data_IF_900452752855
#
_entry.id   IF_900452752855
#
_cell.length_a   1.000
_cell.length_b   1.000
_cell.length_c   1.000
_cell.angle_alpha   90.00
_cell.angle_beta   90.00
_cell.angle_gamma   90.00
#
_symmetry.space_group_name_H-M   'P 1'
#
loop_
_entity.id
_entity.type
_entity.pdbx_description
1 polymer ?
#
# COMPACT_ATOMS: atom_id res chain seq x y z
N UNK A 1 39.53 28.41 29.53
CA UNK A 1 38.97 28.72 28.57
C UNK A 1 37.35 28.57 28.50
N UNK A 2 36.71 29.56 27.64
CA UNK A 2 35.42 29.65 27.52
C UNK A 2 35.01 28.46 26.63
N UNK A 3 34.30 26.95 27.12
CA UNK A 3 33.98 26.26 26.19
C UNK A 3 32.62 26.96 25.46
N UNK A 4 32.99 27.00 24.28
CA UNK A 4 32.10 27.45 23.37
C UNK A 4 30.79 27.33 23.28
N UNK A 5 29.47 27.83 23.20
CA UNK A 5 28.01 27.83 23.73
C UNK A 5 27.64 26.47 21.94
N UNK A 6 27.52 25.60 22.37
CA UNK A 6 26.51 24.33 21.76
C UNK A 6 28.16 23.67 21.22
N UNK A 7 29.06 23.01 21.79
CA UNK A 7 30.00 22.15 21.54
C UNK A 7 29.31 20.50 22.01
N UNK A 8 28.19 20.74 22.73
CA UNK A 8 27.30 19.40 22.88
C UNK A 8 26.86 18.85 21.33
N UNK A 9 26.46 20.06 20.62
CA UNK A 9 25.47 19.68 19.31
C UNK A 9 26.40 19.22 18.90
N UNK A 10 27.91 19.40 18.68
CA UNK A 10 28.75 19.36 17.47
C UNK A 10 28.70 17.99 16.52
N UNK A 11 28.45 16.63 17.79
CA UNK A 11 28.72 15.46 17.13
C UNK A 11 27.32 15.33 16.34
N UNK A 12 26.04 15.59 16.97
CA UNK A 12 24.78 15.82 16.28
C UNK A 12 24.87 16.42 14.84
N UNK A 13 25.45 17.63 15.12
CA UNK A 13 25.53 18.09 13.63
C UNK A 13 25.85 17.77 12.65
N UNK A 14 27.55 17.21 13.35
CA UNK A 14 28.39 16.30 12.26
C UNK A 14 27.59 15.39 11.64
N UNK A 15 26.85 14.60 12.33
CA UNK A 15 26.03 13.34 12.15
C UNK A 15 24.64 13.71 11.09
N UNK A 16 23.76 14.43 11.41
CA UNK A 16 22.86 15.20 10.41
C UNK A 16 23.60 16.16 8.88
N UNK A 17 24.83 16.19 9.28
CA UNK A 17 25.38 16.96 7.92
C UNK A 17 26.01 15.93 7.02
N UNK A 18 26.28 15.00 7.46
CA UNK A 18 27.07 13.75 6.96
C UNK A 18 25.95 12.77 5.97
N UNK A 19 24.61 12.28 7.06
CA UNK A 19 23.29 11.59 7.01
C UNK A 19 23.00 12.19 5.47
N UNK A 20 22.82 13.59 5.72
CA UNK A 20 22.32 14.27 4.62
C UNK A 20 23.01 14.48 3.39
N UNK A 21 24.10 14.99 3.42
CA UNK A 21 24.63 15.09 2.18
C UNK A 21 26.25 14.60 1.69
N UNK A 22 25.95 13.17 2.53
CA UNK A 22 27.06 12.25 1.72
C UNK A 22 26.75 11.38 1.40
N UNK A 23 27.37 10.21 0.44
CA UNK A 23 27.19 8.61 -0.29
C UNK A 23 28.46 8.68 -0.89
N UNK A 24 28.31 7.23 -1.38
CA UNK A 24 29.33 6.71 -1.97
C UNK A 24 30.28 7.41 -2.97
N UNK A 25 28.81 8.21 -4.25
CA UNK A 25 29.79 9.40 -5.07
C UNK A 25 30.01 10.15 -4.86
N UNK A 26 29.24 11.20 -3.74
CA UNK A 26 29.45 12.38 -2.82
C UNK A 26 29.90 12.59 -1.52
N UNK A 27 31.17 12.06 -1.72
CA UNK A 27 31.75 12.05 -0.15
C UNK A 27 31.99 13.59 0.61
N UNK A 28 32.38 13.80 1.75
CA UNK A 28 32.29 15.20 2.15
C UNK A 28 34.35 15.41 2.77
N UNK A 29 34.12 16.04 2.50
CA UNK A 29 35.79 16.63 2.92
C UNK A 29 35.58 17.61 4.59
N UNK A 30 36.96 17.21 5.17
CA UNK A 30 36.63 17.53 6.55
C UNK A 30 37.03 19.37 6.70
N UNK A 31 36.83 20.30 5.57
CA UNK A 31 37.12 21.89 4.96
C UNK A 31 35.47 22.10 4.78
N UNK A 32 34.22 21.17 4.52
CA UNK A 32 33.24 20.97 4.06
C UNK A 32 32.90 21.08 5.41
N UNK A 33 32.96 19.91 6.14
CA UNK A 33 32.41 19.91 7.97
C UNK A 33 32.91 20.72 8.55
N UNK A 34 34.31 21.23 8.87
CA UNK A 34 34.28 22.66 9.38
C UNK A 34 33.65 23.76 8.77
N UNK A 35 33.07 24.42 7.79
CA UNK A 35 32.52 25.25 7.07
C UNK A 35 31.38 25.04 7.48
N UNK A 36 30.76 23.99 7.87
CA UNK A 36 29.38 23.81 8.35
C UNK A 36 29.57 24.12 9.58
N UNK A 37 30.18 23.45 10.31
CA UNK A 37 29.91 23.96 12.12
C UNK A 37 30.57 25.39 12.12
N UNK A 38 30.84 26.21 11.34
CA UNK A 38 31.77 27.54 11.45
C UNK A 38 30.00 28.28 10.89
N UNK A 39 29.24 27.92 10.03
CA UNK A 39 27.53 28.08 10.10
C UNK A 39 26.86 28.08 10.88
N UNK A 40 27.07 26.72 11.56
CA UNK A 40 26.27 26.66 12.74
C UNK A 40 26.93 27.63 13.97
N UNK A 41 27.41 28.47 14.27
CA UNK A 41 28.35 28.97 14.94
C UNK A 41 29.28 28.31 16.08
N UNK A 42 29.74 27.24 15.57
CA UNK A 42 30.47 26.22 16.43
C UNK A 42 31.85 26.64 15.65
N UNK A 43 33.20 26.97 16.45
CA UNK A 43 34.91 26.35 16.05
C UNK A 43 35.09 25.32 16.38
N UNK A 44 35.34 25.09 15.62
CA UNK A 44 36.30 23.39 15.85
C UNK A 44 37.88 23.50 14.72
N UNK A 45 38.35 22.87 15.45
CA UNK A 45 39.62 22.54 14.54
C UNK A 45 39.66 21.18 13.98
N UNK A 46 40.35 21.35 12.94
CA UNK A 46 40.32 20.12 11.90
C UNK A 46 41.24 18.42 12.89
N UNK A 47 41.81 18.42 13.54
CA UNK A 47 42.01 17.59 14.59
C UNK A 47 41.15 17.13 15.24
N UNK A 48 39.66 17.91 15.79
CA UNK A 48 38.96 17.80 16.77
C UNK A 48 38.13 17.11 15.93
N UNK A 49 38.14 17.16 14.48
CA UNK A 49 37.03 16.44 13.54
C UNK A 49 37.43 15.25 13.50
N UNK A 50 39.16 14.67 13.71
CA UNK A 50 38.95 13.21 13.08
C UNK A 50 38.59 12.66 14.66
N UNK A 51 38.67 13.17 15.95
CA UNK A 51 38.39 12.02 16.91
C UNK A 51 36.65 12.55 16.99
N UNK A 52 35.64 13.81 16.41
CA UNK A 52 34.54 13.53 16.33
C UNK A 52 34.38 12.11 15.54
N UNK A 53 34.69 12.14 14.35
CA UNK A 53 34.07 11.12 13.36
C UNK A 53 34.24 9.95 14.26
N UNK A 54 35.70 9.21 14.17
CA UNK A 54 35.58 8.23 15.21
C UNK A 54 34.96 7.93 16.38
N UNK A 55 34.43 8.97 16.98
CA UNK A 55 33.63 8.96 18.05
C UNK A 55 32.10 8.34 16.99
N UNK A 56 31.73 8.91 16.52
CA UNK A 56 30.61 8.86 15.74
C UNK A 56 30.46 7.02 15.14
N UNK A 57 31.87 6.91 14.74
CA UNK A 57 31.63 5.31 14.28
C UNK A 57 32.06 4.18 15.09
N UNK A 58 32.56 4.58 16.32
CA UNK A 58 32.12 4.17 17.39
C UNK A 58 30.64 3.83 18.26
N UNK A 59 29.89 5.00 18.13
CA UNK A 59 29.24 5.02 18.28
C UNK A 59 27.93 3.97 17.23
N UNK A 60 28.10 3.49 16.00
CA UNK A 60 27.85 2.61 15.73
C UNK A 60 27.34 3.22 13.99
N UNK A 61 28.13 4.60 13.75
CA UNK A 61 27.74 5.03 12.14
C UNK A 61 28.78 4.58 10.71
N UNK A 62 28.31 4.07 10.20
CA UNK A 62 28.89 3.73 9.14
C UNK A 62 29.78 4.67 8.38
N UNK A 63 30.80 5.05 8.76
CA UNK A 63 31.46 5.94 8.28
C UNK A 63 32.66 5.63 7.62
N UNK A 64 32.46 5.27 6.38
CA UNK A 64 34.14 5.67 5.16
C UNK A 64 34.40 6.38 4.87
N UNK A 65 35.88 6.60 4.84
CA UNK A 65 36.89 7.07 4.73
C UNK A 65 37.23 7.06 3.19
N UNK A 66 37.54 7.60 2.41
CA UNK A 66 38.04 7.95 1.02
C UNK A 66 39.21 8.88 0.77
N UNK A 67 40.04 8.98 0.36
CA UNK A 67 40.79 9.64 -0.58
C UNK A 67 40.22 10.31 -1.71
N UNK A 68 40.79 11.39 -1.97
CA UNK A 68 40.69 12.36 -3.29
C UNK A 68 41.68 13.02 -3.20
N UNK A 69 42.90 12.67 -4.67
CA UNK A 69 44.03 12.73 -4.47
C UNK A 69 44.71 12.81 -2.74
N UNK A 70 45.10 14.27 -2.37
CA UNK A 70 45.38 14.62 -0.92
C UNK A 70 44.63 14.88 -0.08
N UNK A 71 43.85 14.68 -0.86
CA UNK A 71 42.23 14.82 0.37
C UNK A 71 41.30 13.99 1.12
N UNK A 72 41.43 13.83 2.34
CA UNK A 72 40.42 13.18 3.21
C UNK A 72 39.15 13.10 2.99
N UNK A 73 38.24 12.55 2.25
CA UNK A 73 36.63 12.57 2.64
C UNK A 73 36.10 11.32 3.45
N UNK A 74 34.72 11.80 3.59
CA UNK A 74 34.02 10.90 4.17
C UNK A 74 32.77 10.61 4.05
N UNK A 75 32.19 9.43 4.05
CA UNK A 75 30.82 9.27 3.47
C UNK A 75 30.41 8.24 4.29
N UNK A 76 28.70 8.34 4.19
CA UNK A 76 28.03 7.52 5.11
C UNK A 76 28.00 5.93 4.42
N UNK A 77 28.08 4.73 4.68
CA UNK A 77 28.57 3.66 3.82
C UNK A 77 26.72 3.25 3.75
N UNK A 78 26.92 2.41 4.87
CA UNK A 78 25.12 1.26 5.22
C UNK A 78 24.38 2.50 5.56
N UNK A 79 23.29 2.45 4.79
CA UNK A 79 22.08 3.32 5.67
C UNK A 79 20.67 2.42 5.75
N UNK A 80 19.84 2.65 6.68
CA UNK A 80 19.13 1.81 7.43
C UNK A 80 18.10 1.05 6.10
N UNK A 81 18.00 1.77 5.28
CA UNK A 81 17.43 1.58 3.87
C UNK A 81 18.55 2.06 2.48
N UNK A 82 18.78 1.09 1.48
CA UNK A 82 19.59 1.26 0.37
C UNK A 82 18.36 1.99 -0.28
N UNK A 83 19.22 2.35 -1.44
CA UNK A 83 18.40 3.55 -2.74
C UNK A 83 17.19 2.73 -3.26
N UNK A 84 17.81 1.20 -3.65
CA UNK A 84 16.86 0.32 -4.41
C UNK A 84 15.04 0.39 -3.38
N UNK A 85 15.68 0.42 -2.32
CA UNK A 85 14.63 -0.77 -1.16
C UNK A 85 13.53 1.15 -1.06
N UNK A 86 14.35 2.24 -0.93
CA UNK A 86 13.73 3.53 -1.26
C UNK A 86 12.60 3.47 -2.05
N UNK A 87 13.41 3.17 -3.76
CA UNK A 87 12.71 3.65 -4.74
C UNK A 87 11.52 2.52 -4.63
N UNK A 88 11.49 1.47 -4.53
CA UNK A 88 10.37 0.54 -4.27
C UNK A 88 9.38 1.08 -3.50
N UNK A 89 9.50 1.64 -1.95
CA UNK A 89 9.07 2.39 -0.93
C UNK A 89 8.06 3.48 -1.74
N UNK A 90 9.00 4.23 -2.71
CA UNK A 90 8.43 5.63 -3.40
C UNK A 90 7.48 5.58 -4.41
N UNK A 91 7.94 3.91 -5.45
CA UNK A 91 7.11 3.80 -6.31
C UNK A 91 5.16 3.48 -5.81
N UNK A 92 5.59 2.37 -4.61
CA UNK A 92 4.44 1.77 -4.06
C UNK A 92 3.36 2.66 -3.34
N UNK A 93 4.35 4.04 -2.88
CA UNK A 93 3.50 5.02 -2.65
C UNK A 93 2.81 5.85 -3.60
N UNK A 94 3.51 6.25 -4.89
CA UNK A 94 3.51 6.98 -5.72
C UNK A 94 2.16 6.14 -7.30
N UNK A 95 2.29 5.19 -6.73
CA UNK A 95 1.26 3.65 -7.95
C UNK A 95 0.07 3.72 -6.65
N UNK A 96 0.06 4.11 -5.52
CA UNK A 96 -1.39 3.60 -5.06
C UNK A 96 -2.54 4.67 -5.15
N UNK A 97 -3.76 3.97 -5.42
CA UNK A 97 -4.78 5.07 -5.47
C UNK A 97 -5.31 5.39 -4.03
N UNK A 98 -4.78 4.76 -3.09
CA UNK A 98 -5.76 4.83 -2.01
C UNK A 98 -5.18 6.06 -1.11
N UNK A 99 -3.93 6.57 -2.06
CA UNK A 99 -3.21 7.74 -0.71
C UNK A 99 -3.23 8.84 -1.90
N UNK A 100 -3.88 9.97 -1.36
CA UNK A 100 -4.33 11.09 -2.49
C UNK A 100 -2.50 11.46 -2.76
N UNK A 101 -2.62 12.91 -4.02
CA UNK A 101 -1.46 12.76 -4.62
C UNK A 101 -0.78 13.85 -3.48
N UNK A 102 -1.46 14.82 -2.75
CA UNK A 102 -0.77 15.54 -1.57
C UNK A 102 -0.13 14.67 -0.77
N UNK A 103 -0.86 14.19 -0.26
CA UNK A 103 -0.18 12.80 1.11
C UNK A 103 0.86 11.68 0.24
N UNK A 104 0.17 11.48 -0.93
CA UNK A 104 1.86 10.52 -1.69
C UNK A 104 3.44 11.59 -1.47
N UNK A 105 2.85 13.02 -1.75
CA UNK A 105 4.18 13.96 -2.11
C UNK A 105 5.10 13.84 -0.85
N UNK A 106 4.17 14.38 0.40
CA UNK A 106 4.48 14.41 2.01
C UNK A 106 5.16 13.32 2.24
N UNK A 107 5.27 11.76 1.83
CA UNK A 107 5.60 10.34 2.22
C UNK A 107 6.32 10.77 1.44
N UNK A 108 6.66 10.75 0.33
CA UNK A 108 8.01 10.94 -0.16
C UNK A 108 9.07 11.66 -0.09
N UNK A 109 8.12 13.02 0.57
CA UNK A 109 9.33 13.81 0.95
C UNK A 109 10.29 13.35 2.83
N UNK A 110 9.23 12.24 3.24
CA UNK A 110 9.86 11.56 4.13
C UNK A 110 10.77 10.60 3.93
N UNK A 111 10.63 9.78 2.52
CA UNK A 111 11.48 8.70 2.59
C UNK A 111 12.88 9.88 1.45
N UNK A 112 12.74 10.48 1.04
CA UNK A 112 13.84 11.60 0.64
C UNK A 112 14.81 11.74 1.87
N UNK A 113 14.25 12.14 2.83
CA UNK A 113 14.83 12.35 4.64
C UNK A 113 15.92 11.56 4.61
N UNK A 114 15.79 10.25 4.43
CA UNK A 114 16.53 8.90 4.81
C UNK A 114 17.58 8.39 3.77
N UNK A 115 18.10 9.34 3.15
CA UNK A 115 19.44 9.04 2.22
C UNK A 115 19.56 10.73 1.69
N UNK A 116 21.15 10.78 1.06
CA UNK A 116 21.48 11.58 0.59
C UNK A 116 20.65 12.92 0.25
N UNK A 117 20.99 14.29 0.07
CA UNK A 117 20.25 15.18 -0.65
C UNK A 117 20.56 14.56 -2.56
N UNK A 118 21.79 14.07 -2.62
CA UNK A 118 22.13 13.18 -3.90
C UNK A 118 20.91 12.26 -4.19
N UNK A 119 21.28 11.51 -3.62
CA UNK A 119 20.10 10.00 -4.12
C UNK A 119 18.46 10.84 -3.77
N UNK A 120 18.06 11.68 -3.18
CA UNK A 120 16.92 12.02 -2.55
C UNK A 120 16.17 12.66 -4.19
N UNK A 121 16.99 13.24 -4.99
CA UNK A 121 17.21 13.72 -6.47
C UNK A 121 16.41 12.41 -7.38
N UNK A 122 17.10 11.34 -7.25
CA UNK A 122 16.31 10.43 -8.44
C UNK A 122 15.27 9.80 -7.53
N UNK A 123 14.81 9.87 -6.44
CA UNK A 123 13.40 9.62 -6.35
C UNK A 123 12.18 10.40 -6.46
N UNK A 124 12.73 11.51 -6.55
CA UNK A 124 11.52 12.37 -7.24
C UNK A 124 11.15 12.21 -9.18
N UNK A 125 12.43 11.74 -9.37
CA UNK A 125 12.26 11.31 -10.98
C UNK A 125 11.29 9.70 -11.75
N UNK A 126 10.64 8.95 -10.30
CA UNK A 126 10.23 7.92 -10.53
C UNK A 126 8.78 8.24 -11.56
N UNK A 127 8.69 6.95 -11.85
CA UNK A 127 7.48 6.00 -12.27
C UNK A 127 6.61 7.33 -12.76
N UNK A 128 5.96 7.23 -14.05
CA UNK A 128 4.85 8.45 -14.69
C UNK A 128 3.63 7.48 -14.31
N UNK A 129 3.14 7.20 -13.37
CA UNK A 129 1.71 6.47 -13.10
C UNK A 129 0.88 7.38 -14.07
N UNK A 130 0.70 6.29 -15.33
CA UNK A 130 -0.65 7.15 -16.48
C UNK A 130 -1.74 6.96 -15.88
N UNK A 131 -2.60 8.37 -15.84
CA UNK A 131 -4.18 8.44 -15.64
C UNK A 131 -4.43 7.23 -14.78
N UNK A 132 -3.88 7.89 -13.34
CA UNK A 132 -4.45 6.77 -11.79
C UNK A 132 -5.21 8.02 -11.25
N UNK A 133 -6.94 7.89 -11.16
CA UNK A 133 -7.37 8.59 -10.32
C UNK A 133 -7.35 8.02 -9.08
N UNK A 134 -6.30 8.68 -8.41
CA UNK A 134 -6.21 9.05 -6.73
C UNK A 134 -7.66 9.30 -6.17
N UNK A 135 -7.21 8.62 -4.60
CA UNK A 135 -8.66 9.12 -3.77
C UNK A 135 -8.23 10.29 -3.51
N UNK A 136 -9.79 11.34 -2.94
CA UNK A 136 -9.84 12.42 -2.82
C UNK A 136 -10.37 12.42 -1.72
N UNK A 137 -10.08 11.68 -0.71
CA UNK A 137 -10.78 11.70 0.46
C UNK A 137 -9.33 11.56 1.21
N UNK A 138 -8.87 12.49 2.18
CA UNK A 138 -7.23 13.12 3.04
C UNK A 138 -7.97 11.84 4.50
N UNK A 139 -9.10 11.91 4.93
CA UNK A 139 -9.61 10.73 5.84
C UNK A 139 -9.88 9.68 5.98
N UNK A 140 -9.54 9.23 4.49
CA UNK A 140 -9.38 7.47 4.45
C UNK A 140 -8.09 7.13 5.37
N UNK A 141 -6.77 7.73 5.37
CA UNK A 141 -5.74 7.28 6.51
C UNK A 141 -6.02 7.34 7.38
N UNK A 142 -6.79 8.26 8.24
CA UNK A 142 -7.14 7.89 9.61
C UNK A 142 -8.44 6.95 9.89
N UNK A 143 -9.38 6.85 8.78
CA UNK A 143 -10.47 5.84 9.05
C UNK A 143 -9.52 4.26 8.82
N UNK A 144 -8.85 4.08 8.12
CA UNK A 144 -7.65 2.93 8.49
C UNK A 144 -7.09 2.57 9.92
N UNK A 145 -6.80 3.38 10.33
CA UNK A 145 -5.82 3.54 12.14
C UNK A 145 -7.30 3.58 12.75
N UNK A 146 -8.24 4.36 12.73
CA UNK A 146 -9.39 3.69 13.76
C UNK A 146 -9.83 2.82 13.68
N UNK A 147 -10.14 1.96 12.56
CA UNK A 147 -10.42 0.62 12.06
C UNK A 147 -9.51 -0.51 12.98
N UNK A 148 -8.40 -0.17 12.73
CA UNK A 148 -7.31 -1.09 13.47
C UNK A 148 -7.13 -0.63 15.11
N UNK A 149 -7.68 0.26 15.37
CA UNK A 149 -7.57 0.20 17.06
C UNK A 149 -8.88 -0.16 17.56
N UNK A 150 -10.50 0.10 16.84
CA UNK A 150 -11.29 -0.96 16.77
C UNK A 150 -11.30 -2.28 16.69
N UNK A 151 -10.45 -2.69 15.99
CA UNK A 151 -10.07 -4.12 16.01
C UNK A 151 -9.43 -5.10 16.98
N UNK A 152 -7.97 -4.27 16.98
CA UNK A 152 -7.05 -4.27 18.44
C UNK A 152 -7.98 -4.42 19.94
N UNK A 153 -8.98 -3.54 19.57
CA UNK A 153 -9.82 -3.18 21.13
C UNK A 153 -10.90 -3.54 21.33
N UNK A 154 -11.28 -5.19 20.20
CA UNK A 154 -12.57 -5.70 20.26
C UNK A 154 -13.45 -4.83 20.50
N UNK A 155 -13.36 -4.32 20.09
CA UNK A 155 -14.48 -2.79 19.90
C UNK A 155 -15.85 -3.03 18.72
N UNK A 156 -17.18 -3.08 18.78
CA UNK A 156 -17.83 -2.31 17.86
C UNK A 156 -18.07 -1.55 17.42
N UNK A 157 -17.99 -0.79 16.12
CA UNK A 157 -18.13 0.37 15.07
C UNK A 157 -19.23 0.27 14.43
N UNK A 158 -19.82 2.10 14.21
CA UNK A 158 -20.99 2.19 13.71
C UNK A 158 -20.15 3.43 12.38
N UNK A 159 -21.26 2.79 11.67
CA UNK A 159 -20.79 3.86 10.26
C UNK A 159 -21.72 4.27 9.07
N UNK A 160 -22.06 5.27 8.64
CA UNK A 160 -22.75 5.74 7.36
C UNK A 160 -21.96 4.67 5.98
N UNK A 161 -22.55 3.99 4.99
CA UNK A 161 -22.39 3.37 3.79
C UNK A 161 -22.85 4.52 3.26
N UNK A 162 -21.50 4.74 1.92
CA UNK A 162 -21.73 5.25 0.47
C UNK A 162 -21.72 4.84 -0.49
N UNK A 163 -22.39 5.35 -1.48
CA UNK A 163 -22.66 4.72 -2.87
C UNK A 163 -22.55 5.58 -3.83
N UNK A 164 -22.83 5.43 -5.09
CA UNK A 164 -23.15 6.60 -6.07
C UNK A 164 -24.38 5.85 -6.79
N UNK A 165 -25.36 7.01 -7.02
CA UNK A 165 -26.65 7.08 -7.66
C UNK A 165 -26.27 7.01 -9.18
N UNK A 166 -27.25 6.84 -9.97
CA UNK A 166 -26.70 6.96 -11.26
C UNK A 166 -26.51 7.86 -12.14
N UNK A 167 -26.60 9.09 -11.47
CA UNK A 167 -25.78 10.05 -12.01
C UNK A 167 -24.42 10.56 -11.45
N UNK A 168 -23.87 9.60 -10.94
CA UNK A 168 -22.45 10.06 -10.52
C UNK A 168 -22.80 10.83 -8.65
N UNK A 169 -23.75 10.89 -8.27
CA UNK A 169 -23.43 11.90 -6.60
C UNK A 169 -23.47 10.59 -6.00
N UNK A 170 -22.48 11.18 -4.72
CA UNK A 170 -22.46 10.39 -3.53
C UNK A 170 -23.40 10.31 -2.92
N UNK A 171 -24.12 9.12 -2.62
CA UNK A 171 -25.35 9.16 -1.56
C UNK A 171 -25.08 8.21 -0.24
N UNK A 172 -25.67 8.27 0.84
CA UNK A 172 -26.17 7.24 1.54
C UNK A 172 -26.85 6.21 1.31
N UNK A 173 -25.83 5.31 1.40
CA UNK A 173 -27.09 3.56 1.41
C UNK A 173 -27.93 3.48 2.61
N UNK A 174 -28.91 2.68 1.96
CA UNK A 174 -30.16 2.17 3.28
C UNK A 174 -30.54 3.54 3.62
N UNK A 175 -31.36 4.54 2.64
CA UNK A 175 -31.05 5.82 3.06
C UNK A 175 -30.73 6.64 4.33
N UNK A 176 -29.45 6.52 4.50
CA UNK A 176 -28.73 7.02 5.73
C UNK A 176 -28.77 6.18 6.97
N UNK A 177 -29.50 4.88 6.91
CA UNK A 177 -29.39 4.41 8.22
C UNK A 177 -27.48 3.60 8.45
N UNK A 178 -27.95 3.87 9.83
CA UNK A 178 -26.21 3.59 10.55
C UNK A 178 -25.85 1.97 9.82
N UNK A 179 -25.06 1.64 10.10
CA UNK A 179 -24.09 0.32 9.99
C UNK A 179 -23.96 -0.15 11.31
N UNK A 180 -23.96 -1.32 11.84
CA UNK A 180 -23.34 -1.20 13.12
C UNK A 180 -22.59 -2.96 12.96
N UNK A 181 -21.57 -2.81 12.88
CA UNK A 181 -20.76 -3.57 12.92
C UNK A 181 -19.26 -4.51 13.89
N UNK A 182 -19.17 -5.82 13.82
CA UNK A 182 -17.99 -5.99 14.66
C UNK A 182 -17.27 -6.36 13.59
N UNK A 183 -15.78 -5.23 13.43
CA UNK A 183 -14.87 -5.43 13.05
C UNK A 183 -14.13 -6.32 13.23
N UNK A 184 -13.29 -7.35 12.24
CA UNK A 184 -12.55 -8.15 12.46
C UNK A 184 -11.05 -8.25 11.76
N UNK A 185 -10.91 -8.00 10.44
CA UNK A 185 -9.63 -7.98 10.20
C UNK A 185 -9.70 -6.74 8.67
N UNK A 186 -8.91 -6.04 8.52
CA UNK A 186 -8.43 -5.75 7.03
C UNK A 186 -7.91 -6.16 5.89
N UNK A 187 -8.22 -6.35 4.62
CA UNK A 187 -8.14 -6.89 3.45
C UNK A 187 -7.41 -6.21 2.65
N UNK A 188 -6.02 -5.85 2.34
CA UNK A 188 -6.20 -5.15 0.96
C UNK A 188 -6.28 -5.81 -0.52
N UNK A 189 -7.28 -5.38 -1.12
CA UNK A 189 -7.55 -5.96 -2.29
C UNK A 189 -8.10 -5.28 -3.95
N UNK A 190 -6.82 -5.09 -4.43
CA UNK A 190 -6.93 -4.41 -5.98
C UNK A 190 -6.75 -2.93 -5.35
N UNK A 191 -5.98 -2.79 -4.89
CA UNK A 191 -5.39 -1.20 -4.38
C UNK A 191 -6.47 -0.39 -3.60
N UNK A 192 -7.41 -1.16 -2.84
CA UNK A 192 -8.24 -0.85 -1.81
C UNK A 192 -8.47 -1.50 -0.36
N UNK A 193 -8.55 -0.66 0.67
CA UNK A 193 -8.94 -1.35 1.81
C UNK A 193 -10.32 -1.84 1.83
N UNK A 194 -10.26 -3.36 2.67
CA UNK A 194 -12.04 -3.78 3.13
C UNK A 194 -11.56 -4.07 4.21
N UNK A 195 -12.52 -3.78 4.61
CA UNK A 195 -13.15 -3.75 6.25
C UNK A 195 -13.69 -5.43 6.09
N UNK A 196 -13.51 -6.69 7.12
CA UNK A 196 -14.19 -7.67 7.56
C UNK A 196 -14.78 -7.54 8.62
N UNK A 197 -15.95 -7.90 8.62
CA UNK A 197 -16.43 -7.38 9.71
C UNK A 197 -17.98 -8.41 9.99
N UNK A 198 -18.82 -8.29 11.00
CA UNK A 198 -19.89 -9.36 11.18
C UNK A 198 -21.30 -8.03 11.58
N UNK A 199 -21.90 -8.17 10.56
CA UNK A 199 -22.87 -6.74 10.31
C UNK A 199 -24.33 -7.81 11.22
N UNK A 200 -24.08 -7.12 12.41
CA UNK A 200 -25.45 -7.50 13.67
C UNK A 200 -27.04 -7.48 12.38
N UNK A 201 -27.14 -6.48 11.50
CA UNK A 201 -28.61 -6.70 11.34
C UNK A 201 -29.11 -7.63 10.00
N UNK A 202 -27.78 -8.29 9.46
CA UNK A 202 -27.68 -9.63 9.07
C UNK A 202 -27.44 -10.88 9.29
N UNK A 203 -26.73 -10.45 10.43
CA UNK A 203 -26.14 -11.80 11.41
C UNK A 203 -25.29 -12.38 10.62
N UNK A 204 -23.99 -12.02 9.53
CA UNK A 204 -23.26 -12.57 8.69
C UNK A 204 -22.02 -11.51 8.78
N UNK A 205 -20.51 -12.51 8.05
CA UNK A 205 -19.60 -12.10 7.87
C UNK A 205 -19.70 -11.06 6.30
N UNK A 206 -19.64 -9.81 6.84
CA UNK A 206 -19.45 -9.10 5.73
C UNK A 206 -18.36 -8.02 5.01
N UNK A 207 -18.07 -8.09 3.92
CA UNK A 207 -16.85 -6.77 3.58
C UNK A 207 -17.80 -5.37 3.22
N UNK A 208 -16.58 -4.50 3.84
CA UNK A 208 -16.41 -2.88 3.41
C UNK A 208 -15.49 -2.22 3.02
N UNK A 209 -15.59 -1.78 1.85
CA UNK A 209 -14.88 -1.09 1.20
C UNK A 209 -14.54 0.30 2.22
N UNK A 210 -13.59 0.38 2.83
CA UNK A 210 -13.34 1.79 3.96
C UNK A 210 -13.28 3.27 3.23
N UNK A 211 -13.04 3.20 1.78
CA UNK A 211 -13.20 4.89 1.48
C UNK A 211 -14.49 5.14 1.10
N UNK A 212 -15.81 4.20 1.45
CA UNK A 212 -17.03 4.86 1.21
C UNK A 212 -17.63 4.77 2.82
N UNK A 213 -16.77 4.14 3.62
CA UNK A 213 -17.37 4.57 4.94
C UNK A 213 -17.27 6.11 5.64
N UNK A 214 -17.84 6.26 5.73
CA UNK A 214 -18.13 7.84 6.50
C UNK A 214 -18.76 7.65 8.22
N UNK A 215 -18.66 8.67 9.01
CA UNK A 215 -19.26 9.33 9.87
C UNK A 215 -18.92 7.92 11.38
N UNK A 216 -17.73 7.26 11.25
CA UNK A 216 -17.07 6.09 11.92
C UNK A 216 -17.00 6.67 13.48
N UNK A 217 -17.65 6.05 14.20
CA UNK A 217 -17.30 5.94 15.70
C UNK A 217 -17.41 4.13 16.55
N UNK A 218 -16.91 4.22 17.09
CA UNK A 218 -17.20 3.44 18.53
C UNK A 218 -18.04 3.64 19.24
N UNK A 219 -18.93 2.19 18.64
CA UNK A 219 -20.63 2.04 19.47
C UNK A 219 -20.83 0.74 20.33
N UNK A 220 -19.64 0.65 21.58
CA UNK A 220 -19.45 -0.24 22.36
C UNK A 220 -18.78 -1.39 22.74
N UNK A 221 -18.55 -2.00 23.81
CA UNK A 221 -17.93 -3.17 24.23
C UNK A 221 -17.94 -4.40 23.47
N UNK A 222 -16.84 -5.36 23.11
CA UNK A 222 -17.65 -6.79 22.90
C UNK A 222 -18.07 -7.15 21.57
N UNK A 223 -17.11 -7.60 20.51
CA UNK A 223 -17.53 -8.20 19.39
C UNK A 223 -18.41 -9.26 19.45
N UNK A 224 -19.79 -9.55 17.97
CA UNK A 224 -20.43 -10.14 17.80
C UNK A 224 -20.05 -11.14 16.80
N UNK A 225 -20.54 -12.48 16.70
CA UNK A 225 -19.89 -12.99 15.42
C UNK A 225 -18.61 -13.80 15.54
N UNK A 226 -17.87 -14.20 16.47
CA UNK A 226 -16.79 -14.00 16.75
C UNK A 226 -16.58 -16.27 16.18
N UNK A 227 -17.42 -16.63 16.47
CA UNK A 227 -17.83 -18.04 15.82
C UNK A 227 -17.77 -17.90 14.66
N UNK A 228 -18.52 -17.20 13.74
CA UNK A 228 -18.56 -16.59 12.22
C UNK A 228 -17.25 -16.64 11.53
N UNK A 229 -16.75 -15.48 12.07
CA UNK A 229 -15.57 -15.11 11.41
C UNK A 229 -14.12 -16.26 12.07
N UNK A 230 -14.40 -16.65 13.16
CA UNK A 230 -13.14 -18.19 13.22
C UNK A 230 -13.49 -19.52 12.06
N UNK A 231 -14.85 -19.39 11.93
CA UNK A 231 -15.52 -20.66 10.77
C UNK A 231 -14.80 -20.37 9.30
N UNK A 232 -14.68 -18.92 8.92
CA UNK A 232 -13.99 -18.19 7.93
C UNK A 232 -13.05 -18.46 7.30
N UNK A 233 -12.61 -19.44 6.27
CA UNK A 233 -11.28 -19.40 5.80
C UNK A 233 -11.17 -18.51 4.89
N UNK A 234 -9.97 -17.25 5.20
CA UNK A 234 -9.92 -15.85 4.90
C UNK A 234 -9.33 -15.89 3.26
N UNK A 235 -8.81 -16.79 3.03
CA UNK A 235 -7.92 -17.45 2.25
C UNK A 235 -9.05 -17.67 0.65
N UNK A 236 -9.71 -19.11 1.39
CA UNK A 236 -10.61 -19.54 -0.01
C UNK A 236 -11.79 -18.13 -0.33
N UNK A 237 -12.33 -17.59 1.31
CA UNK A 237 -13.20 -16.02 1.09
C UNK A 237 -12.33 -15.09 0.06
N UNK A 238 -11.27 -14.39 0.12
CA UNK A 238 -10.70 -13.79 -0.76
C UNK A 238 -10.23 -14.24 -2.32
N UNK A 239 -10.04 -15.36 -2.26
CA UNK A 239 -9.90 -16.17 -4.01
C UNK A 239 -11.37 -16.01 -4.62
N UNK A 240 -12.57 -16.34 -3.87
CA UNK A 240 -13.51 -16.44 -3.98
C UNK A 240 -14.36 -14.91 -4.69
N UNK A 241 -13.96 -13.57 -3.63
CA UNK A 241 -14.82 -13.12 -4.25
C UNK A 241 -13.48 -12.17 -5.20
N UNK A 242 -14.14 -11.59 -6.15
CA UNK A 242 -14.13 -10.80 -7.09
C UNK A 242 -14.23 -9.14 -7.12
N UNK A 243 -13.16 -8.41 -7.04
CA UNK A 243 -13.21 -6.92 -6.34
C UNK A 243 -14.38 -7.20 -5.20
N UNK A 244 -14.30 -8.05 -4.59
CA UNK A 244 -15.08 -8.04 -3.39
C UNK A 244 -16.74 -7.37 -3.03
N UNK A 245 -16.77 -8.48 -4.31
CA UNK A 245 -18.82 -8.07 -4.63
C UNK A 245 -18.98 -9.67 -3.72
N UNK A 246 -20.05 -8.83 -3.06
CA UNK A 246 -21.19 -9.89 -2.37
C UNK A 246 -21.50 -10.81 -2.96
N UNK A 247 -21.20 -12.46 -2.57
CA UNK A 247 -22.02 -13.34 -3.09
C UNK A 247 -22.01 -14.96 -2.92
N UNK A 248 -22.76 -15.68 -2.46
CA UNK A 248 -22.72 -17.33 -2.26
C UNK A 248 -21.71 -17.54 -3.50
N UNK A 249 -20.08 -18.36 -2.64
CA UNK A 249 -18.97 -19.00 -3.14
C UNK A 249 -19.49 -20.22 -3.95
N UNK A 250 -19.73 -20.13 -5.27
CA UNK A 250 -19.85 -21.08 -6.19
C UNK A 250 -18.46 -21.56 -6.71
N UNK A 251 -18.85 -23.32 -7.35
CA UNK A 251 -17.69 -23.69 -8.41
C UNK A 251 -18.36 -23.78 -9.64
N UNK A 252 -17.32 -22.41 -10.38
CA UNK A 252 -17.68 -22.32 -11.96
C UNK A 252 -16.93 -22.62 -12.74
N UNK A 253 -17.28 -23.55 -14.28
CA UNK A 253 -16.40 -23.85 -15.87
C UNK A 253 -16.32 -22.63 -16.13
N UNK A 254 -15.20 -22.69 -16.49
CA UNK A 254 -14.93 -21.24 -17.47
C UNK A 254 -14.22 -21.88 -18.83
N UNK A 255 -14.26 -21.20 -19.80
CA UNK A 255 -13.39 -21.73 -21.05
C UNK A 255 -12.94 -20.40 -21.45
N UNK A 256 -11.75 -20.52 -21.47
CA UNK A 256 -10.69 -19.62 -21.75
C UNK A 256 -9.70 -19.55 -22.92
N UNK A 257 -9.63 -18.57 -23.82
CA UNK A 257 -8.42 -18.46 -24.78
C UNK A 257 -7.23 -19.05 -24.08
N UNK A 258 -6.59 -19.39 -25.00
CA UNK A 258 -4.63 -19.99 -24.01
C UNK A 258 -3.78 -18.48 -23.69
N UNK A 259 -4.27 -17.24 -24.21
CA UNK A 259 -3.80 -16.22 -24.00
C UNK A 259 -4.03 -15.90 -22.96
N UNK A 260 -5.14 -16.18 -22.59
CA UNK A 260 -5.45 -15.92 -20.95
C UNK A 260 -4.99 -16.89 -19.80
N UNK A 261 -4.02 -17.96 -20.23
CA UNK A 261 -3.74 -18.91 -18.83
C UNK A 261 -2.95 -18.29 -18.14
N UNK A 262 -1.94 -17.17 -18.18
CA UNK A 262 -0.95 -16.06 -17.34
C UNK A 262 -2.16 -15.54 -16.43
N UNK A 263 -3.32 -14.52 -17.14
CA UNK A 263 -4.00 -14.06 -15.91
C UNK A 263 -5.41 -14.91 -15.05
N UNK A 264 -5.37 -16.24 -15.75
CA UNK A 264 -6.07 -17.40 -14.66
C UNK A 264 -5.48 -17.55 -13.48
N UNK A 265 -3.61 -17.82 -13.63
CA UNK A 265 -3.09 -18.56 -13.05
C UNK A 265 -2.60 -17.16 -11.95
N UNK A 266 -2.23 -16.03 -12.27
CA UNK A 266 -2.02 -14.98 -11.50
C UNK A 266 -3.03 -14.39 -10.63
N UNK A 267 -4.63 -14.76 -11.06
CA UNK A 267 -5.50 -14.72 -9.88
C UNK A 267 -6.06 -15.89 -9.35
N UNK A 268 -6.12 -16.94 -9.63
CA UNK A 268 -5.96 -18.36 -9.06
C UNK A 268 -4.90 -18.95 -8.14
N UNK A 269 -4.04 -18.76 -8.53
CA UNK A 269 -2.86 -19.34 -8.00
C UNK A 269 -1.95 -20.80 -9.03
N UNK A 270 -1.29 -20.34 -9.03
CA UNK A 270 -0.27 -21.51 -10.23
C UNK A 270 -0.43 -23.42 -9.94
N UNK A 271 -1.31 -23.74 -8.75
CA UNK A 271 -1.96 -24.81 -8.57
C UNK A 271 -3.17 -25.19 -9.04
N UNK A 272 -3.88 -24.30 -10.23
CA UNK A 272 -4.81 -24.50 -10.49
C UNK A 272 -5.02 -24.87 -12.18
N UNK A 273 -5.41 -26.17 -11.94
CA UNK A 273 -5.81 -27.06 -13.01
C UNK A 273 -6.29 -26.66 -14.23
N UNK A 274 -5.52 -26.40 -15.42
CA UNK A 274 -5.93 -25.73 -16.70
C UNK A 274 -5.60 -27.41 -17.75
N UNK A 275 -7.56 -26.83 -18.28
CA UNK A 275 -7.35 -28.61 -19.27
C UNK A 275 -7.51 -28.20 -20.83
N UNK A 276 -6.59 -28.65 -21.58
CA UNK A 276 -7.30 -27.75 -22.78
C UNK A 276 -8.45 -28.42 -23.33
N UNK A 277 -9.33 -27.33 -23.82
CA UNK A 277 -10.65 -27.81 -24.40
C UNK A 277 -10.90 -28.18 -26.02
N UNK A 278 -10.64 -27.31 -26.75
CA UNK A 278 -10.66 -26.98 -28.18
C UNK A 278 -9.19 -26.60 -28.57
N UNK A 279 -8.87 -26.31 -29.96
CA UNK A 279 -7.22 -25.74 -30.25
C UNK A 279 -7.96 -23.88 -29.75
N UNK A 280 -6.85 -23.44 -29.29
CA UNK A 280 -6.63 -22.30 -28.58
C UNK A 280 -7.40 -21.86 -27.39
N UNK A 281 -8.05 -23.27 -26.44
CA UNK A 281 -8.65 -23.33 -25.22
C UNK A 281 -8.37 -24.05 -24.76
N UNK A 282 -8.53 -23.47 -22.96
CA UNK A 282 -8.92 -24.42 -22.18
C UNK A 282 -9.87 -23.91 -21.35
N UNK A 283 -10.13 -24.79 -20.47
CA UNK A 283 -11.27 -25.03 -19.22
C UNK A 283 -10.71 -24.94 -18.00
N UNK A 284 -11.02 -23.87 -17.12
CA UNK A 284 -10.76 -24.11 -15.53
C UNK A 284 -12.00 -24.22 -14.35
N UNK A 285 -12.18 -24.84 -14.30
CA UNK A 285 -13.03 -24.69 -12.42
C UNK A 285 -12.62 -24.37 -11.62
N UNK A 286 -12.88 -22.78 -10.84
CA UNK A 286 -12.77 -21.96 -9.99
C UNK A 286 -13.86 -21.10 -9.20
N UNK A 287 -13.35 -21.36 -8.04
CA UNK A 287 -14.59 -20.44 -6.90
C UNK A 287 -14.69 -19.41 -7.15
N UNK A 288 -15.94 -18.86 -7.27
CA UNK A 288 -16.25 -17.33 -7.61
C UNK A 288 -16.96 -17.34 -6.67
N UNK A 289 -17.60 -16.19 -5.64
CA UNK A 289 -18.86 -15.40 -5.54
C UNK A 289 -20.10 -14.91 -6.40
N UNK A 290 -21.15 -15.78 -6.68
CA UNK A 290 -21.84 -15.34 -7.63
C UNK A 290 -23.23 -14.32 -6.73
N UNK A 291 -22.63 -13.14 -7.62
CA UNK A 291 -23.55 -12.33 -7.37
C UNK A 291 -24.89 -11.96 -7.75
N UNK A 292 -25.95 -11.59 -7.16
CA UNK A 292 -27.19 -11.05 -7.81
C UNK A 292 -27.05 -10.35 -9.57
N UNK A 293 -25.98 -9.87 -9.15
CA UNK A 293 -25.43 -9.30 -10.70
C UNK A 293 -25.00 -10.00 -11.61
N UNK A 294 -24.50 -10.88 -11.46
CA UNK A 294 -23.60 -11.92 -12.23
C UNK A 294 -24.69 -12.78 -13.39
N UNK A 295 -25.87 -12.75 -12.09
CA UNK A 295 -26.89 -13.95 -12.39
C UNK A 295 -28.23 -12.83 -13.29
N UNK A 296 -28.11 -11.64 -13.57
CA UNK A 296 -29.26 -10.98 -14.38
C UNK A 296 -28.53 -11.07 -15.82
N UNK A 297 -29.62 -11.54 -16.63
CA UNK A 297 -29.10 -11.63 -18.07
C UNK A 297 -28.98 -10.89 -19.07
N UNK A 298 -29.55 -9.16 -17.76
CA UNK A 298 -28.96 -7.85 -18.86
C UNK A 298 -27.35 -7.25 -18.22
N UNK A 299 -26.83 -8.16 -17.25
CA UNK A 299 -25.29 -8.11 -17.21
C UNK A 299 -24.46 -9.27 -16.97
N UNK A 300 -24.54 -9.52 -18.93
CA UNK A 300 -24.01 -10.73 -19.21
C UNK A 300 -22.04 -10.42 -19.16
N UNK A 301 -21.54 -9.36 -18.21
CA UNK A 301 -20.55 -8.89 -18.59
C UNK A 301 -19.93 -8.48 -17.31
N UNK A 302 -19.20 -9.63 -16.41
CA UNK A 302 -18.16 -9.37 -14.98
C UNK A 302 -17.12 -8.80 -15.39
N UNK A 303 -16.78 -7.20 -15.02
CA UNK A 303 -15.47 -6.98 -15.19
C UNK A 303 -14.28 -7.29 -14.70
N UNK A 304 -13.36 -8.36 -14.65
CA UNK A 304 -12.58 -8.43 -13.92
C UNK A 304 -11.12 -7.65 -14.55
N UNK A 305 -11.10 -6.28 -13.65
CA UNK A 305 -10.31 -5.29 -13.60
C UNK A 305 -8.71 -6.03 -13.35
N UNK A 306 -7.99 -5.85 -14.55
CA UNK A 306 -6.02 -5.64 -14.44
C UNK A 306 -5.52 -5.32 -15.92
N UNK A 307 -4.53 -4.14 -15.37
CA UNK A 307 -3.65 -3.97 -16.06
C UNK A 307 -4.24 -3.20 -17.59
N UNK A 308 -5.39 -2.45 -17.58
CA UNK A 308 -6.25 -1.88 -18.44
C UNK A 308 -6.76 -2.76 -19.48
N UNK A 309 -6.70 -3.60 -19.23
CA UNK A 309 -8.20 -4.72 -20.40
C UNK A 309 -9.10 -5.25 -19.89
N UNK A 310 -10.22 -4.75 -20.31
CA UNK A 310 -11.79 -4.80 -20.28
C UNK A 310 -11.72 -6.60 -20.25
N UNK A 311 -12.09 -7.73 -19.02
CA UNK A 311 -12.51 -8.48 -19.18
C UNK A 311 -13.60 -8.86 -19.21
N UNK A 312 -14.67 -9.34 -19.97
CA UNK A 312 -16.08 -10.10 -19.81
C UNK A 312 -16.28 -11.10 -19.78
N UNK A 313 -17.29 -11.65 -18.77
CA UNK A 313 -17.50 -13.35 -18.62
C UNK A 313 -18.89 -13.04 -19.50
N UNK A 314 -19.18 -13.66 -20.53
CA UNK A 314 -20.39 -14.14 -20.98
C UNK A 314 -21.31 -15.50 -20.57
N UNK A 315 -22.32 -15.27 -20.09
CA UNK A 315 -23.03 -16.72 -19.42
C UNK A 315 -24.00 -17.43 -20.84
N UNK A 316 -23.24 -18.66 -21.43
CA UNK A 316 -24.57 -19.22 -21.97
C UNK A 316 -25.29 -20.16 -21.38
N UNK A 317 -26.59 -19.85 -21.82
CA UNK A 317 -27.68 -20.42 -20.98
C UNK A 317 -27.76 -21.88 -21.55
N UNK A 318 -27.20 -22.46 -21.74
CA UNK A 318 -27.62 -24.22 -21.88
C UNK A 318 -26.67 -25.01 -20.96
N UNK A 319 -25.90 -24.61 -21.04
CA UNK A 319 -24.55 -25.43 -20.43
C UNK A 319 -24.20 -25.69 -19.21
N UNK A 320 -23.96 -24.38 -18.79
CA UNK A 320 -23.95 -24.15 -17.20
C UNK A 320 -21.78 -23.19 -17.38
N UNK A 321 -21.56 -23.18 -18.73
CA UNK A 321 -20.60 -22.61 -19.14
C UNK A 321 -19.81 -21.56 -19.63
N UNK A 322 -19.29 -21.12 -18.68
CA UNK A 322 -19.05 -19.83 -18.90
C UNK A 322 -17.55 -19.31 -19.87
N UNK A 323 -17.75 -18.60 -21.09
CA UNK A 323 -17.16 -17.95 -21.74
C UNK A 323 -16.37 -16.99 -21.40
N UNK A 324 -15.04 -16.66 -21.38
CA UNK A 324 -14.71 -15.04 -20.75
C UNK A 324 -14.01 -14.94 -22.44
N UNK A 325 -14.75 -13.69 -22.55
CA UNK A 325 -14.12 -12.98 -24.14
C UNK A 325 -13.26 -11.69 -23.55
N UNK A 326 -11.55 -11.47 -24.04
CA UNK A 326 -11.30 -10.67 -23.78
C UNK A 326 -11.53 -9.47 -24.80
N UNK A 327 -12.07 -8.48 -25.15
CA UNK A 327 -12.12 -7.16 -25.92
C UNK A 327 -10.59 -6.38 -25.75
N UNK A 328 -9.43 -6.30 -26.57
CA UNK A 328 -8.15 -4.99 -26.60
C UNK A 328 -9.01 -3.69 -26.45
#
# INVERSE_FOLDING_TARGET
MARSANQKLKLLLLRQYLERNSDEAHPVTTAQLLEYLASEGISAERKSIYSDLEALQSFGLDLLRVRDGNITCWYIGERVFQLPELRLLADSVQSSRFITRKKSLELIAKLEGLTSVHQAKELRRQVVVKNRIKAMNESIYYLVDELHTAINGDKRIRFHYTGYDGHGRRVLRRGGAWYDVSPYALLWDDENYYLIGYDSAFSEIRHFRVDKISDLCTAGDGREGSKAFAALDMSAYTSAHFGMFSGTPENIRLECRDTLAGAVIDRFGTDTMLIPSREGYFTVTVPVAVSAELGDERYSEAVAGGYGRKYYISMKNSSGAYELLVYD
#
